data_IF_244502354581
#
_entry.id   IF_244502354581
#
_cell.length_a   1.000
_cell.length_b   1.000
_cell.length_c   1.000
_cell.angle_alpha   90.00
_cell.angle_beta   90.00
_cell.angle_gamma   90.00
#
_symmetry.space_group_name_H-M   'P 1'
#
loop_
_entity.id
_entity.type
_entity.pdbx_description
1 polymer ?
#
# COMPACT_ATOMS: atom_id res chain seq x y z
N UNK A 1 12.01 -6.60 -0.78
CA UNK A 1 11.54 -6.15 0.38
C UNK A 1 12.38 -5.94 1.84
N UNK A 2 12.41 -5.01 2.17
CA UNK A 2 13.22 -4.80 3.50
C UNK A 2 12.47 -6.00 4.91
N UNK A 3 13.57 -7.08 5.14
CA UNK A 3 12.82 -7.83 5.87
C UNK A 3 12.98 -7.61 7.47
N UNK A 4 12.47 -8.16 8.71
CA UNK A 4 13.10 -7.95 10.26
C UNK A 4 14.10 -8.75 10.67
N UNK A 5 13.89 -9.86 9.77
CA UNK A 5 15.17 -10.55 9.07
C UNK A 5 15.96 -10.78 8.81
N UNK A 6 16.28 -9.74 8.03
CA UNK A 6 17.72 -9.33 6.89
C UNK A 6 18.41 -8.40 8.26
N UNK A 7 17.87 -7.22 8.96
CA UNK A 7 17.83 -6.13 9.63
C UNK A 7 18.85 -7.38 10.79
N UNK A 8 17.84 -8.05 11.53
CA UNK A 8 18.57 -9.26 12.97
C UNK A 8 20.07 -9.78 12.47
N UNK A 9 19.65 -10.60 10.91
CA UNK A 9 20.98 -10.94 10.44
C UNK A 9 22.63 -10.18 10.30
N UNK A 10 22.12 -9.04 10.01
CA UNK A 10 22.92 -8.00 9.92
C UNK A 10 23.59 -7.28 10.89
N UNK A 11 22.69 -7.40 12.07
CA UNK A 11 23.23 -6.81 13.55
C UNK A 11 23.80 -8.47 14.21
N UNK A 12 23.49 -10.00 13.86
CA UNK A 12 24.16 -10.65 14.33
C UNK A 12 25.42 -10.57 13.68
N UNK A 13 25.78 -10.49 12.52
CA UNK A 13 26.96 -10.62 11.91
C UNK A 13 27.63 -9.58 12.24
N UNK A 14 27.17 -8.51 12.58
CA UNK A 14 28.20 -7.30 13.16
C UNK A 14 28.45 -7.20 14.76
N UNK A 15 27.80 -7.73 15.47
CA UNK A 15 27.89 -8.13 16.77
C UNK A 15 29.29 -9.73 16.97
N UNK A 16 28.86 -10.71 16.12
CA UNK A 16 29.62 -11.54 15.84
C UNK A 16 31.44 -11.39 15.40
N UNK A 17 31.15 -9.90 14.71
CA UNK A 17 32.56 -9.73 14.07
C UNK A 17 33.19 -9.35 15.20
N UNK A 18 32.52 -7.75 16.10
CA UNK A 18 33.27 -7.18 17.01
C UNK A 18 33.27 -8.40 18.64
N UNK A 19 32.88 -9.25 18.71
CA UNK A 19 32.75 -10.43 19.78
C UNK A 19 34.19 -11.28 19.44
N UNK A 20 34.69 -11.57 17.90
CA UNK A 20 35.01 -12.70 17.66
C UNK A 20 36.45 -11.43 16.39
N UNK A 21 36.54 -10.05 17.54
CA UNK A 21 37.79 -9.13 16.62
C UNK A 21 38.84 -10.17 16.52
N UNK A 22 39.46 -10.69 17.46
CA UNK A 22 40.82 -11.04 17.13
C UNK A 22 40.90 -12.25 16.18
N UNK A 23 40.18 -12.79 15.95
CA UNK A 23 39.72 -14.47 15.23
C UNK A 23 39.78 -14.00 13.63
N UNK A 24 39.00 -12.73 13.76
CA UNK A 24 38.31 -11.59 12.29
C UNK A 24 39.98 -11.47 11.81
N UNK A 25 40.25 -10.17 12.76
CA UNK A 25 41.74 -9.64 12.62
C UNK A 25 42.72 -10.87 12.33
N UNK A 26 43.38 -11.93 12.71
CA UNK A 26 43.83 -13.05 12.44
C UNK A 26 43.41 -13.65 10.68
N UNK A 27 42.39 -13.96 10.82
CA UNK A 27 42.07 -14.18 9.51
C UNK A 27 42.22 -13.85 8.16
N UNK A 28 42.01 -12.03 8.31
CA UNK A 28 41.94 -10.66 7.25
C UNK A 28 43.40 -10.72 7.26
N UNK A 29 44.31 -11.10 8.57
CA UNK A 29 46.05 -10.94 8.25
C UNK A 29 46.77 -11.72 7.88
N UNK A 30 46.20 -13.15 7.54
CA UNK A 30 46.28 -14.63 7.10
C UNK A 30 46.04 -14.43 5.19
N UNK A 31 44.43 -14.15 5.33
CA UNK A 31 44.41 -13.58 3.66
C UNK A 31 45.03 -12.68 3.09
N UNK A 32 44.88 -11.76 3.64
CA UNK A 32 46.84 -10.10 2.87
C UNK A 32 47.44 -10.76 2.45
N UNK A 33 47.80 -11.72 3.12
CA UNK A 33 49.23 -12.65 3.22
C UNK A 33 49.43 -13.89 2.33
N UNK A 34 48.54 -14.69 2.04
CA UNK A 34 48.15 -15.79 1.47
C UNK A 34 47.73 -15.53 -0.12
N UNK A 35 48.30 -16.44 -1.21
CA UNK A 35 47.33 -16.10 -2.58
C UNK A 35 46.22 -17.36 -2.51
N UNK A 36 44.96 -16.49 -2.83
CA UNK A 36 43.66 -17.33 -2.97
C UNK A 36 42.78 -16.57 -3.61
N UNK A 37 41.50 -17.31 -4.02
CA UNK A 37 40.64 -16.77 -4.68
C UNK A 37 40.15 -15.25 -4.16
N UNK A 38 39.54 -15.06 -3.13
CA UNK A 38 39.87 -14.00 -1.93
C UNK A 38 40.31 -12.27 -3.07
N UNK A 39 41.50 -12.64 -3.75
CA UNK A 39 42.19 -11.35 -4.34
C UNK A 39 41.04 -11.17 -5.37
N UNK A 40 40.11 -11.57 -6.11
CA UNK A 40 39.68 -11.41 -7.14
C UNK A 40 38.18 -10.96 -6.73
N UNK A 41 37.53 -10.87 -5.96
CA UNK A 41 36.31 -10.77 -5.01
C UNK A 41 36.76 -9.43 -4.26
N UNK A 42 37.82 -9.13 -3.52
CA UNK A 42 38.28 -8.49 -2.50
C UNK A 42 37.46 -8.51 -0.72
N UNK A 43 37.07 -9.59 -0.99
CA UNK A 43 36.02 -10.09 -0.14
C UNK A 43 36.67 -11.71 0.60
N UNK A 44 36.50 -11.77 1.85
CA UNK A 44 36.82 -13.18 2.74
C UNK A 44 35.74 -13.87 3.42
N UNK A 45 35.03 -14.77 3.11
CA UNK A 45 34.29 -15.84 3.90
C UNK A 45 34.91 -16.38 4.96
N UNK A 46 34.13 -15.90 6.32
CA UNK A 46 35.09 -16.66 7.43
C UNK A 46 33.44 -17.14 7.57
N UNK A 47 34.04 -18.47 8.62
CA UNK A 47 33.20 -19.17 9.45
C UNK A 47 33.40 -18.89 10.63
N UNK A 48 32.07 -18.43 11.74
CA UNK A 48 32.61 -17.79 13.10
C UNK A 48 31.45 -17.85 13.89
N UNK A 49 31.35 -18.08 15.66
CA UNK A 49 30.66 -18.96 16.33
C UNK A 49 30.60 -17.79 17.01
N UNK A 50 28.98 -17.44 16.64
CA UNK A 50 28.17 -16.34 17.44
C UNK A 50 28.77 -16.24 19.09
N UNK A 51 27.97 -15.03 19.61
CA UNK A 51 27.50 -14.94 20.92
C UNK A 51 26.74 -16.07 21.56
N UNK A 52 26.13 -16.71 20.95
CA UNK A 52 24.59 -17.76 21.18
C UNK A 52 25.63 -19.17 21.55
N UNK A 53 26.38 -19.65 20.56
CA UNK A 53 26.99 -20.74 19.93
C UNK A 53 26.54 -21.50 18.79
N UNK A 54 25.94 -20.79 17.96
CA UNK A 54 25.35 -20.62 16.57
C UNK A 54 27.11 -20.17 15.80
N UNK A 55 27.05 -21.14 14.77
CA UNK A 55 27.85 -20.63 13.61
C UNK A 55 27.04 -20.25 12.45
N UNK A 56 27.68 -18.81 12.07
CA UNK A 56 27.36 -18.60 10.59
C UNK A 56 28.72 -18.19 9.82
N UNK A 57 28.45 -17.88 8.62
CA UNK A 57 29.48 -17.35 7.66
C UNK A 57 29.23 -16.15 7.16
N UNK A 58 30.15 -15.32 7.40
CA UNK A 58 30.26 -13.63 7.66
C UNK A 58 31.58 -13.69 6.32
N UNK A 59 31.06 -12.96 5.61
CA UNK A 59 31.99 -11.93 4.07
C UNK A 59 32.30 -10.87 4.36
N UNK A 60 33.65 -10.77 4.58
CA UNK A 60 34.35 -9.64 4.97
C UNK A 60 34.89 -9.03 4.16
N UNK A 61 35.13 -7.75 3.88
CA UNK A 61 35.64 -6.95 3.19
C UNK A 61 37.31 -6.53 3.75
N UNK A 62 38.23 -7.37 2.57
CA UNK A 62 39.76 -7.71 3.03
C UNK A 62 40.53 -6.43 3.39
N UNK A 63 40.16 -5.14 3.07
CA UNK A 63 40.98 -4.13 2.73
C UNK A 63 40.39 -3.35 4.38
N UNK A 64 39.54 -4.05 4.84
CA UNK A 64 38.92 -3.08 6.18
C UNK A 64 39.40 -3.49 7.37
N UNK A 65 39.38 -3.68 9.10
CA UNK A 65 39.98 -3.71 9.89
C UNK A 65 38.01 -4.68 10.75
N UNK A 66 38.41 -5.45 10.98
CA UNK A 66 37.09 -6.13 11.86
C UNK A 66 36.31 -4.65 12.32
N UNK A 67 36.52 -3.70 12.59
CA UNK A 67 35.38 -2.66 13.16
C UNK A 67 35.08 -1.75 11.86
N UNK A 68 35.73 -1.53 11.13
CA UNK A 68 35.31 -1.08 9.96
C UNK A 68 34.18 -2.09 9.12
N UNK A 69 34.35 -3.49 9.23
CA UNK A 69 33.38 -4.72 8.47
C UNK A 69 31.83 -4.68 9.40
N UNK A 70 32.50 -4.02 10.40
CA UNK A 70 30.97 -4.68 11.48
C UNK A 70 30.18 -3.12 11.42
N UNK A 71 30.95 -1.70 11.37
CA UNK A 71 30.50 -0.61 11.26
C UNK A 71 29.58 -0.38 9.93
N UNK A 72 30.16 -1.16 9.01
CA UNK A 72 29.28 -0.98 7.55
C UNK A 72 28.05 -1.75 8.03
N UNK A 73 27.89 -2.48 8.85
CA UNK A 73 26.65 -3.69 8.96
C UNK A 73 25.67 -2.88 9.49
N UNK A 74 26.39 -1.96 10.63
CA UNK A 74 25.46 -1.48 11.90
C UNK A 74 24.92 -0.10 10.86
N UNK A 75 25.54 0.80 10.02
CA UNK A 75 25.25 1.46 9.01
C UNK A 75 23.97 1.08 8.23
N UNK A 76 23.91 -0.24 7.57
CA UNK A 76 23.30 -0.45 6.83
C UNK A 76 21.63 -0.82 7.58
N UNK A 77 22.00 -1.20 8.45
CA UNK A 77 21.11 -2.08 10.06
C UNK A 77 20.31 -0.68 9.91
N UNK A 78 20.89 0.92 10.01
CA UNK A 78 20.15 1.84 10.50
C UNK A 78 19.47 2.21 9.22
N UNK A 79 19.88 2.31 8.08
CA UNK A 79 19.00 2.55 6.87
C UNK A 79 17.77 1.79 7.04
N UNK A 80 18.04 0.31 6.92
CA UNK A 80 17.30 -0.20 6.77
C UNK A 80 15.66 -0.22 7.87
N UNK A 81 16.26 -0.21 8.93
CA UNK A 81 15.64 -0.01 10.37
C UNK A 81 14.46 1.58 9.82
N UNK A 82 15.32 3.03 9.10
CA UNK A 82 14.76 3.95 9.01
C UNK A 82 13.58 3.66 7.96
N UNK A 83 13.92 2.76 7.11
CA UNK A 83 13.27 2.53 5.82
C UNK A 83 11.89 1.94 6.13
N UNK A 84 12.15 1.00 7.33
CA UNK A 84 10.94 0.09 7.69
C UNK A 84 10.28 0.76 8.40
N UNK A 85 10.60 1.49 9.54
CA UNK A 85 9.97 2.81 10.68
C UNK A 85 9.36 3.63 9.53
N UNK A 86 9.73 4.03 8.49
CA UNK A 86 8.98 5.36 6.92
C UNK A 86 7.93 4.18 6.31
N UNK A 87 8.27 2.87 6.02
CA UNK A 87 7.22 1.97 5.64
C UNK A 87 6.17 1.75 6.80
N UNK A 88 6.36 1.56 7.75
CA UNK A 88 5.10 1.40 9.02
C UNK A 88 4.69 2.74 9.70
N UNK A 89 5.24 4.09 9.48
CA UNK A 89 4.67 5.49 10.01
C UNK A 89 3.51 5.58 8.17
N UNK A 90 4.15 5.60 7.57
CA UNK A 90 3.37 5.44 6.05
C UNK A 90 2.26 4.80 6.43
N UNK A 91 2.04 3.37 6.37
CA UNK A 91 1.17 2.62 6.70
C UNK A 91 0.08 3.00 7.71
N UNK A 92 0.31 3.78 8.26
CA UNK A 92 -0.32 4.18 9.86
C UNK A 92 -1.03 5.58 9.69
N UNK A 93 -0.49 5.84 8.31
CA UNK A 93 -1.49 7.77 7.98
C UNK A 93 -3.09 6.55 7.65
N UNK A 94 -3.15 5.53 6.81
CA UNK A 94 -4.12 4.64 6.87
C UNK A 94 -5.22 3.93 7.77
N UNK A 95 -4.88 3.92 9.22
CA UNK A 95 -5.22 3.42 10.17
C UNK A 95 -6.61 4.22 10.82
N UNK A 96 -6.43 5.37 10.88
CA UNK A 96 -8.02 5.93 11.28
C UNK A 96 -9.14 5.74 10.05
N UNK A 97 -8.77 4.86 8.80
CA UNK A 97 -9.53 4.65 7.57
C UNK A 97 -9.93 3.04 7.64
N UNK A 98 -11.24 2.95 7.54
CA UNK A 98 -11.76 1.08 7.83
C UNK A 98 -10.81 1.08 6.10
N UNK A 99 -10.79 -0.60 6.45
CA UNK A 99 -10.25 -0.96 5.20
C UNK A 99 -11.46 -1.84 4.04
N UNK A 100 -12.42 -0.93 4.26
CA UNK A 100 -13.82 -0.77 3.24
C UNK A 100 -13.61 0.13 2.01
N UNK A 101 -13.92 -0.86 1.07
CA UNK A 101 -14.06 0.32 -0.39
C UNK A 101 -15.06 1.34 -0.27
N UNK A 102 -16.25 1.16 0.47
CA UNK A 102 -17.07 2.33 0.27
C UNK A 102 -16.73 3.13 1.12
N UNK A 103 -15.76 3.13 2.53
CA UNK A 103 -14.96 3.87 2.86
C UNK A 103 -14.45 4.89 2.36
N UNK A 104 -13.22 5.05 1.36
CA UNK A 104 -12.88 5.80 0.41
C UNK A 104 -13.64 6.26 -0.45
N UNK A 105 -14.67 5.79 -0.97
CA UNK A 105 -16.16 6.25 -1.60
C UNK A 105 -16.52 6.87 -0.77
N UNK A 106 -16.99 7.30 0.46
CA UNK A 106 -17.40 8.49 1.27
C UNK A 106 -16.84 9.65 1.36
N UNK A 107 -15.49 9.28 1.72
CA UNK A 107 -14.61 10.60 1.48
C UNK A 107 -14.73 11.42 0.48
N UNK A 108 -14.34 10.43 -0.57
CA UNK A 108 -14.61 11.06 -2.38
C UNK A 108 -15.73 11.77 -2.11
N UNK A 109 -16.80 11.41 -1.94
CA UNK A 109 -18.22 11.89 -2.18
C UNK A 109 -18.48 13.26 -1.12
N UNK A 110 -17.86 12.86 0.15
CA UNK A 110 -17.94 14.13 0.48
C UNK A 110 -17.17 15.09 0.33
N UNK A 111 -16.23 15.09 -0.22
CA UNK A 111 -15.21 16.04 -0.67
C UNK A 111 -16.24 16.59 -1.98
N UNK A 112 -17.04 16.18 -2.73
CA UNK A 112 -17.54 16.43 -3.56
C UNK A 112 -18.46 17.38 -3.28
N UNK A 113 -19.47 16.95 -2.58
CA UNK A 113 -20.55 17.52 -1.70
C UNK A 113 -20.67 18.28 -0.57
N UNK A 114 -19.38 18.60 -0.03
CA UNK A 114 -19.20 19.61 0.97
C UNK A 114 -20.14 19.23 2.55
N UNK A 115 -20.69 17.83 2.56
CA UNK A 115 -21.98 17.18 3.50
C UNK A 115 -22.61 16.04 2.80
N UNK A 116 -22.83 15.33 3.73
CA UNK A 116 -24.34 14.82 3.28
C UNK A 116 -25.09 13.87 3.80
N UNK A 117 -25.97 12.89 3.72
CA UNK A 117 -26.45 12.01 5.52
C UNK A 117 -26.48 10.59 4.63
N UNK A 118 -26.46 9.77 5.95
CA UNK A 118 -26.03 8.16 5.16
C UNK A 118 -26.65 7.42 4.18
N UNK A 119 -28.04 7.77 4.39
CA UNK A 119 -29.28 6.74 3.68
C UNK A 119 -29.10 7.66 2.17
N UNK A 120 -28.72 9.13 1.79
CA UNK A 120 -28.53 9.61 0.80
C UNK A 120 -27.28 9.18 0.31
N UNK A 121 -26.20 9.31 0.62
CA UNK A 121 -24.89 8.71 0.37
C UNK A 121 -24.97 7.21 0.03
N UNK A 122 -25.88 6.24 0.66
CA UNK A 122 -26.16 5.42 0.31
C UNK A 122 -26.06 4.96 -0.99
N UNK A 123 -27.78 5.68 -1.49
CA UNK A 123 -27.96 5.85 -3.00
C UNK A 123 -26.85 6.39 -3.59
N UNK A 124 -26.44 7.50 -3.88
CA UNK A 124 -25.07 7.62 -4.54
C UNK A 124 -23.85 6.56 -4.80
N UNK A 125 -23.49 5.75 -3.38
CA UNK A 125 -22.67 5.04 -3.73
C UNK A 125 -23.14 3.68 -4.14
N UNK A 126 -24.07 3.43 -4.51
CA UNK A 126 -25.09 1.92 -4.59
C UNK A 126 -24.52 0.81 -3.55
N UNK A 127 -24.86 1.50 -2.29
CA UNK A 127 -23.83 0.86 -1.25
C UNK A 127 -25.14 0.50 -0.52
N UNK A 128 -25.06 -0.65 0.79
CA UNK A 128 -26.13 -0.57 1.68
C UNK A 128 -26.46 0.55 3.02
N UNK A 129 -27.77 0.83 2.81
CA UNK A 129 -27.32 2.06 3.87
C UNK A 129 -27.09 1.97 4.82
N UNK A 130 -27.21 0.28 5.84
CA UNK A 130 -26.63 0.52 7.39
C UNK A 130 -24.77 0.37 7.09
N UNK A 131 -24.46 -0.33 6.33
CA UNK A 131 -22.50 -0.41 6.06
C UNK A 131 -22.38 1.38 5.79
N UNK A 132 -23.10 1.97 5.17
CA UNK A 132 -22.59 3.26 5.24
C UNK A 132 -23.12 4.32 6.65
N UNK A 133 -23.58 3.80 7.07
CA UNK A 133 -23.90 4.54 8.63
C UNK A 133 -23.27 4.00 9.42
N UNK A 134 -22.69 2.76 9.92
CA UNK A 134 -21.52 2.40 10.24
C UNK A 134 -20.51 2.65 10.02
N UNK A 135 -20.01 3.02 8.66
CA UNK A 135 -18.81 3.36 8.41
C UNK A 135 -18.67 4.76 9.21
N UNK A 136 -19.58 5.41 8.63
CA UNK A 136 -19.63 7.06 8.96
C UNK A 136 -19.37 7.41 10.39
N UNK A 137 -20.06 6.46 11.32
CA UNK A 137 -19.55 6.38 12.79
C UNK A 137 -18.70 6.07 12.94
N UNK A 138 -18.04 4.99 12.19
CA UNK A 138 -16.32 5.07 12.73
C UNK A 138 -15.09 6.01 12.26
N UNK A 139 -16.02 6.23 11.29
CA UNK A 139 -15.02 7.63 10.60
C UNK A 139 -15.28 8.87 11.41
N UNK A 140 -16.20 9.28 11.56
CA UNK A 140 -16.69 10.05 13.00
C UNK A 140 -15.39 10.21 14.13
N UNK A 141 -15.91 8.58 14.36
CA UNK A 141 -14.89 8.23 15.63
C UNK A 141 -13.10 8.55 15.76
N UNK A 142 -12.92 7.88 14.65
CA UNK A 142 -11.31 8.23 13.66
C UNK A 142 -11.03 9.30 13.44
N UNK A 143 -12.04 10.37 13.91
CA UNK A 143 -11.69 12.28 13.40
C UNK A 143 -11.91 12.44 11.90
N UNK A 144 -12.17 11.31 11.30
CA UNK A 144 -11.93 11.63 9.45
C UNK A 144 -13.50 12.64 9.35
N UNK A 145 -14.41 12.05 9.78
CA UNK A 145 -15.54 12.94 9.98
C UNK A 145 -16.27 13.72 10.84
N UNK A 146 -16.83 14.96 10.48
CA UNK A 146 -17.62 15.73 11.62
C UNK A 146 -19.09 15.84 11.32
N UNK A 147 -19.36 15.56 12.46
CA UNK A 147 -21.33 16.17 12.27
C UNK A 147 -21.41 17.64 12.00
N UNK A 148 -22.54 18.00 11.14
CA UNK A 148 -23.08 19.40 11.21
C UNK A 148 -23.88 19.47 12.06
N UNK A 149 -23.78 20.29 12.86
CA UNK A 149 -24.15 20.98 14.09
C UNK A 149 -25.48 21.91 13.94
N UNK A 150 -25.74 22.00 12.93
CA UNK A 150 -27.19 23.38 12.63
C UNK A 150 -28.12 22.31 12.47
N UNK A 151 -29.46 22.70 13.39
CA UNK A 151 -30.97 22.47 13.15
C UNK A 151 -31.53 23.11 11.76
N UNK A 152 -30.68 23.88 11.06
CA UNK A 152 -30.65 24.08 9.39
C UNK A 152 -29.75 24.13 8.60
N UNK A 153 -30.06 23.07 7.94
CA UNK A 153 -28.66 23.21 6.84
C UNK A 153 -28.59 23.59 5.55
N UNK A 154 -28.57 24.38 5.16
CA UNK A 154 -28.19 25.48 4.34
C UNK A 154 -27.27 24.97 2.80
N UNK A 155 -28.07 24.89 1.54
CA UNK A 155 -27.31 24.23 0.42
C UNK A 155 -25.94 24.50 0.02
N UNK A 156 -25.45 25.89 1.06
CA UNK A 156 -23.78 26.51 0.64
C UNK A 156 -23.09 26.14 1.98
N UNK A 157 -23.66 24.80 2.49
CA UNK A 157 -22.52 24.19 3.48
C UNK A 157 -23.08 22.82 2.81
N UNK A 158 -23.81 22.48 2.00
CA UNK A 158 -24.69 20.80 1.56
C UNK A 158 -24.73 20.71 0.70
N UNK A 159 -23.33 20.92 -0.61
CA UNK A 159 -24.47 20.86 -2.32
C UNK A 159 -25.12 19.66 -2.04
N UNK A 160 -24.98 18.33 -1.53
CA UNK A 160 -25.66 17.35 -2.31
C UNK A 160 -27.55 17.85 -2.04
N UNK A 161 -28.17 18.52 -1.70
CA UNK A 161 -29.20 18.79 -1.52
C UNK A 161 -29.76 19.86 -2.76
N UNK A 162 -30.94 19.61 -3.05
CA UNK A 162 -31.91 20.05 -4.16
C UNK A 162 -32.48 21.35 -3.58
N UNK A 163 -32.79 21.50 -2.27
CA UNK A 163 -33.17 23.19 -1.75
C UNK A 163 -32.45 23.52 -0.92
N UNK A 164 -33.23 24.93 -0.74
CA UNK A 164 -32.17 26.04 0.13
C UNK A 164 -32.02 25.82 1.23
N UNK A 165 -32.89 25.77 1.96
CA UNK A 165 -32.41 25.51 3.65
C UNK A 165 -33.80 24.23 3.84
N UNK A 166 -33.07 23.48 4.49
CA UNK A 166 -33.79 21.89 5.12
C UNK A 166 -33.90 22.12 6.51
N UNK A 167 -34.64 22.07 7.32
CA UNK A 167 -34.97 21.56 8.95
C UNK A 167 -34.21 19.87 9.23
N UNK A 168 -33.33 20.09 10.26
CA UNK A 168 -32.53 18.62 9.87
C UNK A 168 -33.15 17.36 10.60
N UNK A 169 -33.78 16.65 10.05
CA UNK A 169 -34.43 15.30 10.47
C UNK A 169 -33.72 14.02 10.43
N UNK A 170 -32.07 14.20 9.85
CA UNK A 170 -31.02 13.36 9.79
C UNK A 170 -29.92 13.75 10.24
N UNK A 171 -29.00 12.80 10.57
CA UNK A 171 -27.44 13.19 10.73
C UNK A 171 -27.02 13.87 9.50
N UNK A 172 -26.18 14.54 9.32
CA UNK A 172 -25.49 14.64 7.91
C UNK A 172 -24.16 15.22 8.67
N UNK A 173 -23.28 14.32 7.87
CA UNK A 173 -21.06 14.31 8.35
C UNK A 173 -20.90 15.06 7.31
N UNK A 174 -19.71 15.60 7.02
CA UNK A 174 -18.96 16.45 6.51
C UNK A 174 -17.40 16.01 6.83
N UNK A 175 -16.80 16.12 5.77
CA UNK A 175 -14.77 15.96 6.25
C UNK A 175 -14.18 16.89 7.28
N UNK A 176 -13.61 16.34 7.85
CA UNK A 176 -13.29 17.12 9.47
C UNK A 176 -11.69 17.19 8.36
N UNK A 177 -10.75 18.06 8.92
CA UNK A 177 -9.71 18.61 8.46
C UNK A 177 -8.69 17.43 8.03
N UNK A 178 -8.62 16.65 8.94
CA UNK A 178 -7.95 15.15 9.19
C UNK A 178 -8.42 14.55 8.02
N UNK A 179 -9.57 14.26 7.54
CA UNK A 179 -10.21 13.64 6.53
C UNK A 179 -9.96 14.57 4.90
N UNK A 180 -9.87 15.93 4.69
CA UNK A 180 -9.17 16.48 4.21
C UNK A 180 -8.10 16.28 3.60
N UNK A 181 -6.67 16.17 4.89
CA UNK A 181 -5.51 15.76 4.25
C UNK A 181 -5.13 14.23 3.74
N UNK A 182 -6.40 13.42 4.72
CA UNK A 182 -5.97 12.09 3.94
C UNK A 182 -6.18 11.91 2.67
N UNK A 183 -7.14 13.10 1.72
CA UNK A 183 -7.64 12.97 0.71
C UNK A 183 -6.35 13.67 -0.43
N UNK A 184 -5.71 14.56 0.17
CA UNK A 184 -4.50 15.21 -0.19
C UNK A 184 -3.60 13.65 -0.58
N UNK A 185 -3.11 13.24 0.82
CA UNK A 185 -2.17 12.32 0.96
C UNK A 185 -2.97 11.17 -0.34
N UNK A 186 -3.85 10.40 -0.34
CA UNK A 186 -4.53 9.49 -0.81
C UNK A 186 -3.94 10.05 -2.42
N UNK A 187 -3.94 11.26 -3.06
CA UNK A 187 -3.85 11.88 -4.38
C UNK A 187 -2.30 11.51 -4.28
N UNK A 188 -1.48 11.80 -3.75
CA UNK A 188 -0.17 11.41 -3.81
C UNK A 188 0.62 10.02 -4.19
N UNK A 189 1.57 9.81 -4.53
CA UNK A 189 2.43 8.51 -4.87
C UNK A 189 2.22 7.30 -3.55
N UNK A 190 2.41 7.94 -2.44
CA UNK A 190 2.80 7.17 -1.24
C UNK A 190 1.56 6.92 -0.34
N UNK A 191 0.40 7.75 -0.76
CA UNK A 191 -1.04 6.92 -0.10
C UNK A 191 -1.51 5.94 -1.54
N UNK A 192 -0.96 6.28 -2.75
CA UNK A 192 -1.80 5.41 -3.72
C UNK A 192 -0.93 3.68 -3.65
N UNK A 193 0.29 4.14 -2.67
CA UNK A 193 1.11 3.01 -2.32
C UNK A 193 0.06 2.14 -1.41
N UNK A 194 0.06 2.89 -0.36
CA UNK A 194 -0.75 2.54 0.71
C UNK A 194 -1.82 1.79 0.75
N UNK A 195 -3.03 2.90 -0.49
CA UNK A 195 -4.43 2.07 -0.43
C UNK A 195 -4.37 0.70 -0.90
N UNK A 196 -3.12 0.48 -2.03
CA UNK A 196 -2.49 -1.37 -2.12
C UNK A 196 -2.39 -1.90 -0.88
N UNK A 197 -2.02 -1.36 -0.14
CA UNK A 197 -1.32 -2.37 1.18
C UNK A 197 -2.40 -2.69 1.92
N UNK A 198 -3.29 -1.33 2.20
CA UNK A 198 -4.70 -1.24 2.94
C UNK A 198 -5.27 -1.95 2.56
N UNK A 199 -6.20 -2.60 1.15
CA UNK A 199 -6.75 -2.78 0.39
C UNK A 199 -6.56 -3.90 -0.14
N UNK A 200 -5.97 -4.81 0.45
CA UNK A 200 -5.27 -6.40 -0.37
C UNK A 200 -6.26 -6.81 -1.08
N UNK A 201 -7.34 -7.21 -1.01
CA UNK A 201 -7.83 -7.52 -2.60
C UNK A 201 -8.05 -6.60 -3.78
N UNK A 202 -7.96 -5.28 -3.45
CA UNK A 202 -7.75 -4.22 -4.26
C UNK A 202 -6.45 -3.93 -5.14
N UNK A 203 -5.54 -4.56 -4.45
CA UNK A 203 -4.17 -5.07 -4.67
C UNK A 203 -4.39 -6.46 -6.11
N UNK A 204 -4.80 -7.63 -5.27
CA UNK A 204 -5.28 -8.77 -5.75
C UNK A 204 -5.77 -8.23 -7.25
N UNK A 205 -6.72 -7.07 -7.44
CA UNK A 205 -7.66 -6.55 -8.41
C UNK A 205 -6.22 -6.00 -9.25
N UNK A 206 -5.82 -5.14 -8.47
CA UNK A 206 -4.66 -4.17 -9.28
C UNK A 206 -3.82 -4.66 -10.20
N UNK A 207 -3.28 -6.00 -9.31
CA UNK A 207 -1.77 -6.98 -10.38
C UNK A 207 -2.79 -8.05 -10.86
N UNK A 208 -3.77 -8.13 -11.03
CA UNK A 208 -4.53 -8.76 -12.02
C UNK A 208 -5.02 -7.82 -13.24
N UNK A 209 -5.48 -7.07 -12.97
CA UNK A 209 -5.63 -6.06 -14.39
C UNK A 209 -4.31 -5.89 -15.34
N UNK A 210 -3.14 -5.40 -14.16
CA UNK A 210 -1.69 -5.40 -14.51
C UNK A 210 -1.14 -6.94 -15.26
N UNK A 211 -1.22 -7.80 -15.00
CA UNK A 211 -1.05 -9.13 -15.79
C UNK A 211 -1.81 -9.66 -17.04
N UNK A 212 -2.96 -9.39 -16.96
CA UNK A 212 -4.08 -9.95 -17.67
C UNK A 212 -4.53 -9.35 -18.59
N UNK A 213 -4.37 -7.39 -18.20
CA UNK A 213 -5.06 -7.00 -18.75
C UNK A 213 -6.32 -6.44 -18.84
N UNK A 214 -7.46 -5.81 -19.87
CA UNK A 214 -8.67 -5.19 -19.01
C UNK A 214 -9.72 -6.02 -18.82
N UNK A 215 -10.01 -6.14 -17.37
CA UNK A 215 -11.63 -7.12 -16.86
C UNK A 215 -12.33 -5.95 -16.12
N UNK A 216 -13.47 -6.65 -15.90
CA UNK A 216 -14.67 -5.92 -15.37
C UNK A 216 -15.34 -6.64 -14.56
N UNK A 217 -15.72 -6.31 -13.18
CA UNK A 217 -16.09 -6.50 -11.69
C UNK A 217 -16.83 -8.15 -11.74
N UNK A 218 -17.97 -8.39 -12.71
CA UNK A 218 -18.37 -9.68 -12.46
C UNK A 218 -17.15 -10.88 -12.54
N UNK A 219 -16.99 -10.60 -13.56
CA UNK A 219 -15.65 -11.19 -14.18
C UNK A 219 -14.69 -11.26 -12.90
N UNK A 220 -14.33 -10.58 -12.42
CA UNK A 220 -13.52 -10.94 -11.61
C UNK A 220 -13.54 -11.39 -10.21
N UNK A 221 -15.05 -10.91 -9.56
CA UNK A 221 -16.25 -11.91 -8.97
C UNK A 221 -16.05 -13.12 -8.89
N UNK A 222 -16.49 -13.62 -9.66
CA UNK A 222 -16.80 -14.92 -10.48
C UNK A 222 -15.39 -16.06 -10.31
N UNK A 223 -14.34 -15.12 -10.41
CA UNK A 223 -13.04 -16.44 -10.72
C UNK A 223 -11.87 -15.79 -9.41
N UNK A 224 -12.77 -15.16 -8.68
CA UNK A 224 -12.04 -14.71 -7.18
C UNK A 224 -12.88 -15.06 -5.72
N UNK A 225 -14.06 -15.85 -6.56
CA UNK A 225 -14.76 -16.17 -6.03
C UNK A 225 -15.35 -15.22 -4.08
N UNK A 226 -15.23 -13.95 -4.67
CA UNK A 226 -15.77 -12.95 -4.04
C UNK A 226 -17.13 -12.59 -4.42
N UNK A 227 -17.54 -11.52 -3.65
CA UNK A 227 -18.88 -10.84 -3.36
C UNK A 227 -19.07 -9.78 -4.46
N UNK A 228 -19.99 -9.92 -5.86
CA UNK A 228 -19.95 -8.96 -6.57
C UNK A 228 -19.99 -7.64 -6.37
N UNK A 229 -20.84 -7.26 -5.52
CA UNK A 229 -21.08 -5.79 -5.12
C UNK A 229 -19.88 -5.27 -4.25
N UNK A 230 -19.09 -6.51 -3.21
CA UNK A 230 -17.52 -5.89 -2.86
C UNK A 230 -17.10 -5.10 -3.77
N UNK A 231 -16.85 -6.58 -4.86
CA UNK A 231 -15.67 -6.07 -6.25
C UNK A 231 -16.14 -5.11 -6.64
N UNK A 232 -17.32 -4.83 -7.02
CA UNK A 232 -17.57 -3.42 -7.79
C UNK A 232 -17.31 -2.22 -7.20
N UNK A 233 -17.30 -2.29 -5.74
CA UNK A 233 -17.25 -0.93 -4.78
C UNK A 233 -15.61 -1.27 -4.75
N UNK A 234 -14.55 -2.15 -5.26
CA UNK A 234 -13.37 -1.95 -5.16
C UNK A 234 -12.59 -1.35 -6.47
N UNK A 235 -13.39 -2.10 -7.59
CA UNK A 235 -12.69 -0.88 -8.43
C UNK A 235 -12.99 0.55 -8.74
N UNK A 236 -13.98 0.85 -8.08
CA UNK A 236 -14.94 2.17 -8.20
C UNK A 236 -13.85 3.09 -6.58
N UNK A 237 -13.21 2.28 -5.90
CA UNK A 237 -12.72 2.82 -4.84
C UNK A 237 -11.10 3.08 -5.44
N UNK A 238 -10.55 2.10 -6.02
CA UNK A 238 -9.51 2.16 -7.16
C UNK A 238 -9.29 2.95 -7.71
N UNK A 239 -10.68 3.00 -8.63
CA UNK A 239 -10.64 4.39 -9.83
C UNK A 239 -10.84 5.81 -9.08
N UNK A 240 -11.74 5.65 -7.87
CA UNK A 240 -11.54 7.30 -7.01
C UNK A 240 -10.05 7.52 -6.52
N UNK A 241 -9.49 6.78 -6.26
CA UNK A 241 -7.85 6.90 -6.07
C UNK A 241 -7.04 6.81 -6.76
N UNK A 242 -7.23 6.42 -8.12
CA UNK A 242 -6.32 6.69 -9.96
C UNK A 242 -5.97 5.64 -9.86
N UNK A 243 -5.78 4.61 -9.12
CA UNK A 243 -4.97 3.05 -9.34
C UNK A 243 -5.27 2.45 -10.57
N UNK A 244 -6.96 2.51 -10.70
CA UNK A 244 -7.20 2.11 -11.86
C UNK A 244 -7.73 2.96 -12.90
N UNK A 245 -8.10 3.16 -14.19
CA UNK A 245 -9.15 3.77 -15.21
C UNK A 245 -10.13 2.99 -16.20
N UNK A 246 -10.92 3.52 -16.57
CA UNK A 246 -12.09 2.93 -17.88
C UNK A 246 -11.00 2.82 -18.98
N UNK A 247 -10.88 1.33 -19.26
CA UNK A 247 -10.80 1.14 -20.71
C UNK A 247 -11.31 1.43 -21.40
N UNK A 248 -10.65 2.72 -22.71
CA UNK A 248 -11.57 3.19 -24.03
C UNK A 248 -11.81 2.60 -24.88
N UNK A 249 -10.97 2.19 -25.52
CA UNK A 249 -11.02 0.83 -26.41
C UNK A 249 -12.34 0.16 -26.61
N UNK A 250 -13.07 0.35 -28.01
CA UNK A 250 -14.72 -0.16 -28.62
C UNK A 250 -14.46 -1.70 -28.07
N UNK A 251 -13.02 -2.28 -28.73
CA UNK A 251 -12.85 -3.57 -28.72
C UNK A 251 -11.84 -3.87 -28.00
N UNK A 252 -11.52 -5.19 -27.27
CA UNK A 252 -10.57 -5.48 -27.04
C UNK A 252 -9.83 -6.98 -27.45
N UNK A 253 -8.54 -6.48 -27.94
CA UNK A 253 -7.75 -7.78 -28.91
C UNK A 253 -7.18 -8.99 -27.88
N UNK A 254 -7.10 -9.83 -28.36
CA UNK A 254 -6.34 -10.83 -27.65
C UNK A 254 -5.03 -10.43 -27.30
N UNK A 255 -4.47 -9.89 -27.88
CA UNK A 255 -2.76 -8.92 -26.98
C UNK A 255 -3.49 -8.75 -25.98
N UNK A 256 -4.31 -7.80 -26.06
CA UNK A 256 -4.69 -6.97 -24.56
C UNK A 256 -5.25 -8.27 -23.55
N UNK A 257 -5.96 -9.37 -23.72
CA UNK A 257 -6.13 -10.14 -22.78
C UNK A 257 -5.73 -11.41 -22.91
N UNK A 258 -4.51 -11.31 -21.42
CA UNK A 258 -3.72 -12.02 -21.68
C UNK A 258 -4.54 -13.43 -20.64
N UNK A 259 -5.59 -13.14 -19.48
CA UNK A 259 -6.09 -14.00 -18.79
C UNK A 259 -7.42 -14.69 -19.43
N UNK A 260 -7.54 -14.55 -20.45
CA UNK A 260 -9.01 -14.75 -21.21
C UNK A 260 -8.69 -14.85 -22.50
N UNK A 261 -7.90 -15.01 -23.49
CA UNK A 261 -7.51 -14.70 -24.66
C UNK A 261 -8.66 -15.04 -25.49
N UNK A 262 -9.59 -14.20 -26.37
CA UNK A 262 -10.35 -14.23 -27.75
C UNK A 262 -9.84 -13.48 -28.72
N UNK A 263 -10.18 -13.79 -29.94
CA UNK A 263 -9.55 -12.77 -30.89
C UNK A 263 -10.27 -11.80 -31.16
N UNK A 264 -11.43 -11.43 -30.55
CA UNK A 264 -11.84 -10.16 -30.50
C UNK A 264 -12.88 -10.20 -29.55
N UNK A 265 -13.25 -9.11 -27.76
CA UNK A 265 -14.14 -8.86 -27.16
C UNK A 265 -14.54 -7.70 -27.78
N UNK A 266 -15.97 -7.42 -28.14
CA UNK A 266 -16.70 -6.62 -28.04
C UNK A 266 -17.24 -5.75 -26.86
N UNK A 267 -17.15 -4.85 -26.22
CA UNK A 267 -17.36 -4.15 -24.93
C UNK A 267 -19.44 -4.46 -24.93
N UNK A 268 -19.51 -4.76 -23.93
CA UNK A 268 -20.98 -4.80 -23.01
C UNK A 268 -20.71 -4.18 -21.54
N UNK A 269 -20.03 -4.32 -21.11
CA UNK A 269 -19.42 -3.86 -19.77
C UNK A 269 -18.56 -2.62 -19.44
N UNK A 270 -18.21 -2.24 -18.59
CA UNK A 270 -17.19 -1.40 -18.01
C UNK A 270 -16.06 -1.89 -18.13
N UNK A 271 -15.07 -2.13 -18.32
CA UNK A 271 -13.58 -2.44 -18.42
C UNK A 271 -12.45 -1.43 -17.71
N UNK A 272 -11.63 -2.07 -17.45
CA UNK A 272 -10.94 -1.44 -16.04
C UNK A 272 -9.51 -1.57 -16.77
N UNK A 273 -8.57 -0.90 -16.53
CA UNK A 273 -6.89 -0.93 -16.78
C UNK A 273 -6.39 -0.34 -15.47
N UNK A 274 -5.55 -0.91 -15.41
CA UNK A 274 -4.31 0.13 -14.27
C UNK A 274 -3.99 1.13 -14.94
N UNK A 275 -3.70 2.34 -13.84
CA UNK A 275 -2.84 3.08 -14.36
C UNK A 275 -1.35 2.98 -14.18
N UNK A 276 -0.57 3.93 -15.24
CA UNK A 276 1.10 3.92 -15.27
C UNK A 276 1.29 3.82 -13.65
N UNK A 277 0.72 4.79 -12.88
CA UNK A 277 1.13 4.75 -11.55
C UNK A 277 1.15 3.62 -10.70
N UNK A 278 -0.12 2.93 -10.99
CA UNK A 278 -0.60 1.63 -10.58
C UNK A 278 0.73 0.31 -10.91
N UNK A 279 1.28 0.60 -12.50
CA UNK A 279 1.79 -0.60 -12.78
C UNK A 279 3.57 -0.13 -12.13
N UNK A 280 4.05 0.84 -12.01
CA UNK A 280 5.01 1.44 -11.13
C UNK A 280 4.95 1.06 -9.60
N UNK A 281 3.87 1.45 -9.06
CA UNK A 281 3.79 0.69 -7.90
C UNK A 281 3.97 -0.65 -7.32
N UNK A 282 2.98 -1.43 -8.47
CA UNK A 282 2.97 -2.70 -8.20
C UNK A 282 4.72 -3.65 -8.30
N UNK A 283 5.19 -2.92 -9.63
CA UNK A 283 6.69 -3.25 -9.50
C UNK A 283 7.61 -3.23 -8.08
N UNK A 284 7.24 -1.90 -7.76
CA UNK A 284 8.07 -2.00 -6.37
C UNK A 284 7.52 -2.96 -4.88
N UNK A 285 5.96 -3.50 -4.93
CA UNK A 285 5.72 -3.89 -4.25
C UNK A 285 5.99 -5.36 -4.39
N UNK A 286 6.39 -5.97 -5.74
CA UNK A 286 6.53 -7.09 -5.88
C UNK A 286 7.93 -7.64 -5.86
N UNK A 287 8.96 -6.22 -5.81
CA UNK A 287 10.55 -6.49 -5.42
C UNK A 287 11.15 -6.50 -3.75
#
# INVERSE_FOLDING_TARGET
>A
MVSEAEIERLRLEADTVMTRYQTVEEALREARNEPGDHWDEEELTVTLETPQGETIEVVLDLDQDPAANAQQRYERVKELEAKLEQQQAVVGQLAPLPADPVAYRILYHLDTVEGNYPRSMAGHLDAERKQVEALCEQMETAGLLERVESGTVKQRRVKAKKADEVRQHHTYYRLSREGDHLLRFLAERDGKKNVLRHLSDGQTIAKRLARGGPDYPRMTAEELDMDFEYVRNLYRALRRVGLVTTYEGSTIKASERKLKPKDETHRKHTYYVTTSVADELLRELDG
#
